data_IF_161192953025
#
_entry.id   IF_161192953025
#
_cell.length_a   1.000
_cell.length_b   1.000
_cell.length_c   1.000
_cell.angle_alpha   90.00
_cell.angle_beta   90.00
_cell.angle_gamma   90.00
#
_symmetry.space_group_name_H-M   'P 1'
#
loop_
_entity.id
_entity.type
_entity.pdbx_description
1 polymer ?
2 polymer ?
3 non-polymer ?
4 non-polymer ?
5 water ?
#
# COMPACT_ATOMS: atom_id res chain seq x y z
N UNK A 2 -17.35 -15.71 6.53
CA UNK A 2 -16.58 -15.10 7.63
C UNK A 2 -15.07 -15.15 7.40
N UNK A 3 -14.58 -16.21 6.76
CA UNK A 3 -13.15 -16.35 6.46
C UNK A 3 -12.67 -15.39 5.37
N UNK A 4 -13.54 -15.13 4.39
CA UNK A 4 -13.25 -14.16 3.34
C UNK A 4 -13.31 -12.73 3.89
N UNK A 5 -14.29 -12.48 4.77
CA UNK A 5 -14.43 -11.20 5.42
C UNK A 5 -13.26 -10.94 6.38
N UNK A 6 -12.80 -11.99 7.06
CA UNK A 6 -11.59 -11.92 7.89
C UNK A 6 -10.36 -11.55 7.05
N UNK A 7 -10.21 -12.15 5.87
CA UNK A 7 -9.09 -11.81 4.99
C UNK A 7 -9.20 -10.37 4.46
N UNK A 8 -10.43 -9.91 4.21
CA UNK A 8 -10.67 -8.51 3.87
C UNK A 8 -10.15 -7.60 4.97
N UNK A 9 -10.41 -7.95 6.23
CA UNK A 9 -9.94 -7.14 7.34
C UNK A 9 -8.41 -7.10 7.42
N UNK A 10 -7.79 -8.26 7.20
CA UNK A 10 -6.33 -8.36 7.12
C UNK A 10 -5.71 -7.45 6.05
N UNK A 11 -6.28 -7.49 4.85
CA UNK A 11 -5.81 -6.68 3.71
C UNK A 11 -6.01 -5.19 3.93
N UNK A 12 -7.16 -4.81 4.50
CA UNK A 12 -7.45 -3.42 4.82
C UNK A 12 -6.50 -2.85 5.88
N UNK A 13 -6.26 -3.63 6.93
CA UNK A 13 -5.34 -3.21 7.98
C UNK A 13 -3.90 -3.06 7.44
N UNK A 14 -3.50 -3.94 6.51
CA UNK A 14 -2.17 -3.84 5.88
C UNK A 14 -2.05 -2.53 5.10
N UNK A 15 -3.08 -2.25 4.30
CA UNK A 15 -3.23 -1.01 3.56
C UNK A 15 -3.19 0.24 4.47
N UNK A 16 -3.87 0.19 5.62
CA UNK A 16 -3.84 1.29 6.60
C UNK A 16 -2.44 1.52 7.18
N UNK A 17 -1.76 0.44 7.54
CA UNK A 17 -0.41 0.51 8.09
C UNK A 17 0.56 1.08 7.04
N UNK A 18 0.43 0.63 5.80
CA UNK A 18 1.19 1.17 4.67
C UNK A 18 0.95 2.66 4.44
N UNK A 19 -0.28 3.13 4.64
CA UNK A 19 -0.56 4.55 4.51
C UNK A 19 0.16 5.42 5.54
N UNK A 20 0.21 4.93 6.77
CA UNK A 20 1.01 5.57 7.81
C UNK A 20 2.49 5.68 7.44
N UNK A 21 3.04 4.60 6.86
CA UNK A 21 4.41 4.61 6.40
C UNK A 21 4.63 5.57 5.26
N UNK A 22 3.72 5.57 4.29
CA UNK A 22 3.76 6.50 3.17
C UNK A 22 3.76 7.95 3.64
N UNK A 23 2.87 8.26 4.58
CA UNK A 23 2.76 9.60 5.16
C UNK A 23 4.04 10.02 5.88
N UNK A 24 4.65 9.08 6.60
CA UNK A 24 5.96 9.30 7.22
C UNK A 24 7.04 9.59 6.17
N UNK A 25 7.04 8.86 5.06
CA UNK A 25 8.02 9.16 4.00
C UNK A 25 7.81 10.52 3.35
N UNK A 26 6.54 10.92 3.16
CA UNK A 26 6.23 12.26 2.66
C UNK A 26 6.78 13.33 3.61
N UNK A 27 6.56 13.15 4.92
CA UNK A 27 7.04 14.07 5.94
C UNK A 27 8.56 14.23 5.87
N UNK A 28 9.28 13.11 5.76
CA UNK A 28 10.74 13.08 5.70
C UNK A 28 11.29 13.81 4.48
N UNK A 29 10.74 13.51 3.31
CA UNK A 29 11.09 14.23 2.08
C UNK A 29 10.88 15.75 2.22
N UNK A 30 9.72 16.16 2.72
CA UNK A 30 9.44 17.59 2.89
C UNK A 30 10.41 18.27 3.88
N UNK A 31 10.74 17.58 4.98
CA UNK A 31 11.73 18.03 5.94
C UNK A 31 13.10 18.23 5.31
N UNK A 32 13.57 17.23 4.58
CA UNK A 32 14.87 17.32 3.89
C UNK A 32 14.90 18.45 2.86
N UNK A 33 13.82 18.58 2.08
CA UNK A 33 13.67 19.65 1.08
C UNK A 33 13.70 21.05 1.71
N UNK A 34 12.93 21.24 2.78
CA UNK A 34 12.88 22.50 3.49
C UNK A 34 14.26 22.84 4.08
N UNK A 35 14.93 21.82 4.61
CA UNK A 35 16.24 21.97 5.22
C UNK A 35 17.30 22.51 4.24
N UNK A 36 17.39 21.93 3.04
CA UNK A 36 18.46 22.29 2.11
C UNK A 36 18.14 23.50 1.24
N UNK A 37 16.88 23.69 0.85
CA UNK A 37 16.53 24.67 -0.16
C UNK A 37 15.24 25.39 0.18
N UNK B 2 -14.61 -18.46 -5.18
CA UNK B 2 -13.30 -18.85 -5.68
C UNK B 2 -12.60 -17.67 -6.38
N UNK B 3 -13.38 -16.91 -7.14
CA UNK B 3 -12.91 -15.69 -7.79
C UNK B 3 -12.63 -14.58 -6.78
N UNK B 4 -13.39 -14.58 -5.68
CA UNK B 4 -13.21 -13.62 -4.59
C UNK B 4 -11.92 -13.90 -3.82
N UNK B 5 -11.67 -15.18 -3.51
CA UNK B 5 -10.43 -15.63 -2.87
C UNK B 5 -9.21 -15.36 -3.76
N UNK B 6 -9.44 -15.44 -5.06
CA UNK B 6 -8.44 -15.09 -6.08
C UNK B 6 -8.04 -13.62 -6.00
N UNK B 7 -9.04 -12.73 -5.98
CA UNK B 7 -8.83 -11.30 -5.83
C UNK B 7 -8.00 -10.98 -4.58
N UNK B 8 -8.23 -11.74 -3.51
CA UNK B 8 -7.51 -11.54 -2.25
C UNK B 8 -6.04 -11.91 -2.39
N UNK B 9 -5.76 -12.97 -3.14
CA UNK B 9 -4.40 -13.37 -3.44
C UNK B 9 -3.68 -12.29 -4.26
N UNK B 10 -4.37 -11.77 -5.28
CA UNK B 10 -3.84 -10.71 -6.13
C UNK B 10 -3.50 -9.45 -5.33
N UNK B 11 -4.43 -9.06 -4.45
CA UNK B 11 -4.27 -7.86 -3.62
C UNK B 11 -3.16 -8.02 -2.61
N UNK B 12 -3.05 -9.20 -2.01
CA UNK B 12 -1.97 -9.48 -1.07
C UNK B 12 -0.58 -9.37 -1.74
N UNK B 13 -0.47 -9.91 -2.94
CA UNK B 13 0.76 -9.83 -3.72
C UNK B 13 1.11 -8.37 -4.02
N UNK B 14 0.12 -7.58 -4.41
CA UNK B 14 0.32 -6.16 -4.69
C UNK B 14 0.83 -5.43 -3.46
N UNK B 15 0.22 -5.71 -2.31
CA UNK B 15 0.61 -5.15 -1.02
C UNK B 15 2.05 -5.54 -0.65
N UNK B 16 2.43 -6.79 -0.94
CA UNK B 16 3.79 -7.27 -0.64
C UNK B 16 4.85 -6.57 -1.51
N UNK B 17 4.52 -6.31 -2.78
CA UNK B 17 5.41 -5.57 -3.67
C UNK B 17 5.52 -4.09 -3.26
N UNK B 18 4.40 -3.49 -2.83
CA UNK B 18 4.39 -2.13 -2.27
C UNK B 18 5.29 -2.01 -1.05
N UNK B 19 5.26 -3.02 -0.18
CA UNK B 19 6.12 -3.03 1.00
C UNK B 19 7.62 -3.09 0.67
N UNK B 20 7.99 -3.81 -0.38
CA UNK B 20 9.39 -3.81 -0.84
C UNK B 20 9.76 -2.40 -1.31
N UNK B 21 8.85 -1.77 -2.05
CA UNK B 21 9.01 -0.39 -2.48
C UNK B 21 9.16 0.56 -1.28
N UNK B 22 8.25 0.47 -0.30
CA UNK B 22 8.34 1.27 0.94
C UNK B 22 9.66 1.11 1.70
N UNK B 23 10.14 -0.13 1.83
CA UNK B 23 11.43 -0.36 2.49
C UNK B 23 12.58 0.32 1.72
N UNK B 24 12.50 0.33 0.39
CA UNK B 24 13.52 1.01 -0.41
C UNK B 24 13.46 2.55 -0.21
N UNK B 25 12.26 3.12 -0.20
CA UNK B 25 12.13 4.58 -0.01
C UNK B 25 12.53 5.01 1.41
N UNK B 26 12.20 4.19 2.41
CA UNK B 26 12.64 4.41 3.79
C UNK B 26 14.18 4.39 3.88
N UNK B 27 14.80 3.35 3.30
CA UNK B 27 16.27 3.28 3.26
C UNK B 27 16.89 4.57 2.67
N UNK B 28 16.34 5.02 1.54
CA UNK B 28 16.84 6.20 0.83
C UNK B 28 16.74 7.47 1.65
N UNK B 29 15.59 7.69 2.27
CA UNK B 29 15.39 8.84 3.15
C UNK B 29 16.37 8.81 4.33
N UNK B 30 16.58 7.63 4.90
CA UNK B 30 17.50 7.48 6.02
C UNK B 30 18.95 7.81 5.63
N UNK B 31 19.35 7.39 4.43
CA UNK B 31 20.69 7.69 3.91
C UNK B 31 20.90 9.21 3.80
N UNK B 32 19.91 9.91 3.26
CA UNK B 32 19.99 11.35 3.05
C UNK B 32 19.90 12.15 4.36
N UNK B 33 19.05 11.69 5.28
CA UNK B 33 18.93 12.33 6.58
C UNK B 33 20.26 12.28 7.37
N UNK B 34 20.89 11.10 7.37
CA UNK B 34 22.17 10.89 8.04
C UNK B 34 23.24 11.83 7.51
N UNK B 35 23.28 11.99 6.19
CA UNK B 35 24.24 12.87 5.53
C UNK B 35 24.05 14.35 5.91
N UNK B 36 22.84 14.85 5.83
CA UNK B 36 22.64 16.30 6.08
C UNK B 36 22.26 16.67 7.51
N UNK B 37 21.93 15.82 8.50
CA UNK B 37 21.55 16.17 9.86
C UNK B 37 22.37 15.40 10.84
N UNK C 2 -21.64 -9.83 -3.50
CA UNK C 2 -21.53 -8.50 -4.08
C UNK C 2 -20.92 -7.44 -3.14
N UNK C 3 -21.17 -7.56 -1.84
CA UNK C 3 -20.59 -6.60 -0.89
C UNK C 3 -19.10 -6.83 -0.72
N UNK C 4 -18.66 -8.07 -0.86
CA UNK C 4 -17.24 -8.37 -0.84
C UNK C 4 -16.55 -7.84 -2.11
N UNK C 5 -17.23 -8.00 -3.26
CA UNK C 5 -16.74 -7.50 -4.55
C UNK C 5 -16.62 -5.98 -4.55
N UNK C 6 -17.61 -5.30 -3.99
CA UNK C 6 -17.61 -3.85 -3.84
C UNK C 6 -16.44 -3.32 -3.01
N UNK C 7 -16.18 -3.96 -1.87
CA UNK C 7 -15.12 -3.51 -0.98
C UNK C 7 -13.76 -3.80 -1.61
N UNK C 8 -13.64 -4.92 -2.31
CA UNK C 8 -12.40 -5.26 -3.02
C UNK C 8 -12.05 -4.24 -4.09
N UNK C 9 -13.07 -3.66 -4.71
CA UNK C 9 -12.87 -2.54 -5.61
C UNK C 9 -12.26 -1.33 -4.89
N UNK C 10 -12.70 -1.06 -3.68
CA UNK C 10 -12.14 0.03 -2.88
C UNK C 10 -10.71 -0.26 -2.42
N UNK C 11 -10.43 -1.52 -2.08
CA UNK C 11 -9.09 -1.92 -1.68
C UNK C 11 -8.10 -1.79 -2.85
N UNK C 12 -8.53 -2.23 -4.03
CA UNK C 12 -7.72 -2.10 -5.26
C UNK C 12 -7.47 -0.65 -5.62
N UNK C 13 -8.51 0.17 -5.57
CA UNK C 13 -8.38 1.59 -5.81
C UNK C 13 -7.44 2.28 -4.79
N UNK C 14 -7.46 1.81 -3.54
CA UNK C 14 -6.57 2.33 -2.51
C UNK C 14 -5.13 1.97 -2.85
N UNK C 15 -4.89 0.71 -3.20
CA UNK C 15 -3.57 0.23 -3.61
C UNK C 15 -3.00 1.01 -4.82
N UNK C 16 -3.86 1.28 -5.80
CA UNK C 16 -3.51 2.05 -7.00
C UNK C 16 -3.12 3.49 -6.65
N UNK C 17 -3.93 4.14 -5.81
CA UNK C 17 -3.64 5.51 -5.38
C UNK C 17 -2.41 5.56 -4.49
N UNK C 18 -2.22 4.54 -3.64
CA UNK C 18 -0.98 4.41 -2.86
C UNK C 18 0.26 4.23 -3.74
N UNK C 19 0.11 3.52 -4.86
CA UNK C 19 1.23 3.34 -5.81
C UNK C 19 1.60 4.66 -6.48
N UNK C 20 0.60 5.46 -6.83
CA UNK C 20 0.85 6.82 -7.34
C UNK C 20 1.60 7.69 -6.32
N UNK C 21 1.18 7.61 -5.06
CA UNK C 21 1.82 8.32 -3.97
C UNK C 21 3.27 7.87 -3.85
N UNK C 22 3.47 6.56 -3.85
CA UNK C 22 4.79 5.97 -3.75
C UNK C 22 5.73 6.48 -4.89
N UNK C 23 5.23 6.49 -6.12
CA UNK C 23 5.98 7.01 -7.27
C UNK C 23 6.36 8.48 -7.09
N UNK C 24 5.46 9.28 -6.56
CA UNK C 24 5.77 10.66 -6.19
C UNK C 24 6.90 10.77 -5.16
N UNK C 25 6.92 9.86 -4.19
CA UNK C 25 8.00 9.87 -3.19
C UNK C 25 9.33 9.51 -3.82
N UNK C 26 9.31 8.57 -4.78
CA UNK C 26 10.51 8.21 -5.54
C UNK C 26 11.10 9.43 -6.26
N UNK C 27 10.24 10.22 -6.89
CA UNK C 27 10.68 11.45 -7.56
C UNK C 27 11.34 12.41 -6.57
N UNK C 28 10.72 12.60 -5.41
CA UNK C 28 11.25 13.46 -4.36
C UNK C 28 12.63 13.02 -3.87
N UNK C 29 12.76 11.73 -3.57
CA UNK C 29 14.03 11.14 -3.13
C UNK C 29 15.11 11.28 -4.22
N UNK C 30 14.76 11.03 -5.48
CA UNK C 30 15.74 11.17 -6.57
C UNK C 30 16.24 12.62 -6.74
N UNK C 31 15.35 13.60 -6.62
CA UNK C 31 15.73 15.03 -6.65
C UNK C 31 16.72 15.36 -5.55
N UNK C 32 16.39 14.93 -4.33
CA UNK C 32 17.23 15.18 -3.16
C UNK C 32 18.55 14.44 -3.23
N UNK C 33 18.51 13.19 -3.67
CA UNK C 33 19.72 12.36 -3.77
C UNK C 33 20.73 12.95 -4.78
N UNK C 34 20.24 13.36 -5.95
CA UNK C 34 21.10 13.95 -6.97
C UNK C 34 21.76 15.22 -6.44
N UNK C 35 21.02 16.01 -5.67
CA UNK C 35 21.57 17.22 -5.06
C UNK C 35 22.59 16.95 -3.94
N UNK C 36 22.22 16.09 -3.00
CA UNK C 36 23.00 15.89 -1.78
C UNK C 36 24.20 14.98 -2.03
N UNK C 37 24.25 14.12 -3.04
CA UNK C 37 25.20 13.05 -3.24
C UNK C 37 25.72 13.13 -4.65
N UNK D 2 12.69 14.23 13.88
CA UNK D 2 13.31 13.03 13.34
C UNK D 2 13.39 11.87 14.34
N UNK D 4 11.11 11.22 16.77
CA UNK D 4 9.77 10.63 16.70
C UNK D 4 9.53 9.88 15.38
N UNK D 5 9.94 10.47 14.26
CA UNK D 5 9.84 9.83 12.93
C UNK D 5 10.48 8.44 12.91
N UNK D 6 11.70 8.34 13.42
CA UNK D 6 12.42 7.08 13.51
C UNK D 6 11.66 5.99 14.28
N UNK D 7 11.04 6.39 15.38
CA UNK D 7 10.24 5.48 16.22
C UNK D 7 8.98 5.01 15.48
N UNK D 8 8.24 5.93 14.86
CA UNK D 8 7.05 5.59 14.06
C UNK D 8 7.36 4.69 12.86
N UNK D 9 8.51 4.92 12.21
CA UNK D 9 8.93 4.08 11.11
C UNK D 9 9.11 2.62 11.59
N UNK D 10 9.80 2.45 12.71
CA UNK D 10 10.02 1.12 13.28
C UNK D 10 8.68 0.48 13.68
N UNK D 11 7.82 1.27 14.30
CA UNK D 11 6.51 0.80 14.76
C UNK D 11 5.62 0.29 13.62
N UNK D 12 5.43 1.11 12.59
CA UNK D 12 4.60 0.70 11.45
C UNK D 12 5.24 -0.36 10.56
N UNK D 13 6.57 -0.37 10.49
CA UNK D 13 7.25 -1.43 9.77
C UNK D 13 6.94 -2.79 10.42
N UNK D 14 7.05 -2.87 11.74
CA UNK D 14 6.73 -4.12 12.44
C UNK D 14 5.25 -4.50 12.28
N UNK D 15 4.37 -3.51 12.38
CA UNK D 15 2.93 -3.69 12.19
C UNK D 15 2.59 -4.34 10.84
N UNK D 16 3.11 -3.77 9.74
CA UNK D 16 2.84 -4.30 8.38
C UNK D 16 3.41 -5.71 8.14
N UNK D 17 4.64 -5.94 8.61
CA UNK D 17 5.28 -7.25 8.55
C UNK D 17 4.40 -8.33 9.24
N UNK D 18 3.88 -7.99 10.42
CA UNK D 18 2.96 -8.85 11.15
C UNK D 18 1.63 -9.08 10.43
N UNK D 19 1.08 -8.03 9.84
CA UNK D 19 -0.18 -8.12 9.11
C UNK D 19 -0.06 -8.90 7.81
N UNK D 20 1.07 -8.77 7.13
CA UNK D 20 1.33 -9.53 5.92
C UNK D 20 1.44 -11.03 6.23
N UNK D 21 2.12 -11.37 7.33
CA UNK D 21 2.22 -12.75 7.81
C UNK D 21 0.84 -13.34 8.13
N UNK D 22 0.03 -12.59 8.89
CA UNK D 22 -1.37 -12.93 9.15
C UNK D 22 -2.11 -13.23 7.86
N UNK D 23 -2.00 -12.31 6.90
CA UNK D 23 -2.67 -12.40 5.61
C UNK D 23 -2.23 -13.63 4.81
N UNK D 24 -0.94 -13.95 4.87
CA UNK D 24 -0.40 -15.13 4.16
C UNK D 24 -1.00 -16.42 4.71
N UNK D 25 -0.99 -16.55 6.04
CA UNK D 25 -1.60 -17.67 6.73
C UNK D 25 -3.09 -17.79 6.40
N UNK D 26 -3.83 -16.70 6.54
CA UNK D 26 -5.26 -16.69 6.25
C UNK D 26 -5.53 -17.08 4.80
N UNK D 27 -4.68 -16.63 3.88
CA UNK D 27 -4.82 -16.98 2.46
C UNK D 27 -4.61 -18.49 2.21
N UNK D 28 -3.61 -19.09 2.86
CA UNK D 28 -3.38 -20.52 2.77
C UNK D 28 -4.64 -21.26 3.21
N UNK D 29 -5.09 -20.99 4.44
CA UNK D 29 -6.31 -21.54 4.99
C UNK D 29 -7.51 -21.44 4.04
N UNK D 30 -7.80 -20.23 3.57
CA UNK D 30 -8.93 -19.98 2.66
C UNK D 30 -8.87 -20.76 1.35
N UNK D 31 -7.66 -20.94 0.82
CA UNK D 31 -7.45 -21.70 -0.41
C UNK D 31 -7.59 -23.21 -0.19
N UNK D 32 -7.15 -23.69 0.98
CA UNK D 32 -7.34 -25.09 1.36
C UNK D 32 -8.81 -25.43 1.60
N UNK D 33 -9.62 -24.42 1.92
CA UNK D 33 -11.04 -24.58 2.19
C UNK D 33 -11.93 -24.68 0.95
N UNK D 34 -11.57 -23.98 -0.12
CA UNK D 34 -12.35 -24.06 -1.36
C UNK D 34 -12.01 -25.30 -2.18
N UNK D 35 -10.90 -26.00 -1.99
CA UNK D 35 -10.33 -27.28 -2.42
C UNK D 35 -11.17 -28.40 -1.89
N UNK E 2 23.26 3.26 -4.26
CA UNK E 2 22.15 3.97 -4.89
C UNK E 2 21.82 3.45 -6.29
N UNK E 4 22.11 0.33 -7.19
CA UNK E 4 21.39 -0.89 -6.90
C UNK E 4 19.96 -0.57 -6.43
N UNK E 5 19.84 0.40 -5.52
CA UNK E 5 18.53 0.95 -5.10
C UNK E 5 17.65 1.28 -6.30
N UNK E 6 18.20 2.01 -7.25
CA UNK E 6 17.48 2.48 -8.43
C UNK E 6 16.92 1.30 -9.26
N UNK E 7 17.72 0.26 -9.42
CA UNK E 7 17.32 -0.95 -10.14
C UNK E 7 16.19 -1.70 -9.44
N UNK E 8 16.29 -1.83 -8.12
CA UNK E 8 15.26 -2.50 -7.32
C UNK E 8 13.93 -1.74 -7.34
N UNK E 9 14.02 -0.41 -7.27
CA UNK E 9 12.85 0.45 -7.40
C UNK E 9 12.13 0.14 -8.71
N UNK E 10 12.91 0.02 -9.78
CA UNK E 10 12.37 -0.28 -11.09
C UNK E 10 11.75 -1.67 -11.13
N UNK E 11 12.45 -2.66 -10.57
CA UNK E 11 11.98 -4.03 -10.51
C UNK E 11 10.60 -4.14 -9.87
N UNK E 12 10.49 -3.62 -8.65
CA UNK E 12 9.25 -3.73 -7.90
C UNK E 12 8.14 -2.85 -8.43
N UNK E 13 8.50 -1.71 -9.04
CA UNK E 13 7.53 -0.87 -9.75
C UNK E 13 6.89 -1.67 -10.91
N UNK E 14 7.73 -2.37 -11.68
CA UNK E 14 7.27 -3.24 -12.77
C UNK E 14 6.38 -4.37 -12.25
N UNK E 15 6.83 -5.05 -11.21
CA UNK E 15 6.07 -6.13 -10.60
C UNK E 15 4.69 -5.67 -10.09
N UNK E 16 4.64 -4.56 -9.34
CA UNK E 16 3.34 -4.06 -8.84
C UNK E 16 2.38 -3.62 -9.95
N UNK E 17 2.92 -3.03 -11.03
CA UNK E 17 2.11 -2.60 -12.18
C UNK E 17 1.44 -3.80 -12.85
N UNK E 18 2.13 -4.93 -12.86
CA UNK E 18 1.60 -6.18 -13.41
C UNK E 18 0.51 -6.76 -12.51
N UNK E 19 0.79 -6.80 -11.20
CA UNK E 19 -0.16 -7.29 -10.19
C UNK E 19 -1.42 -6.44 -10.15
N UNK E 20 -1.26 -5.13 -10.30
CA UNK E 20 -2.40 -4.22 -10.39
C UNK E 20 -3.25 -4.51 -11.64
N UNK E 21 -2.59 -4.75 -12.78
CA UNK E 21 -3.31 -5.06 -14.02
C UNK E 21 -4.08 -6.38 -13.89
N UNK E 22 -3.42 -7.38 -13.29
CA UNK E 22 -4.06 -8.65 -12.97
C UNK E 22 -5.32 -8.47 -12.10
N UNK E 23 -5.18 -7.66 -11.05
CA UNK E 23 -6.27 -7.36 -10.12
C UNK E 23 -7.43 -6.62 -10.79
N UNK E 24 -7.12 -5.66 -11.65
CA UNK E 24 -8.12 -4.92 -12.41
C UNK E 24 -8.93 -5.86 -13.31
N UNK E 25 -8.24 -6.84 -13.89
CA UNK E 25 -8.86 -7.85 -14.75
C UNK E 25 -9.80 -8.77 -13.96
N UNK E 26 -9.34 -9.29 -12.82
CA UNK E 26 -10.21 -10.03 -11.90
C UNK E 26 -11.41 -9.23 -11.45
N UNK E 27 -11.19 -7.97 -11.09
CA UNK E 27 -12.26 -7.08 -10.68
C UNK E 27 -13.33 -6.95 -11.75
N UNK E 28 -12.90 -6.76 -13.01
CA UNK E 28 -13.79 -6.70 -14.17
C UNK E 28 -14.61 -7.98 -14.30
N UNK E 29 -13.93 -9.13 -14.20
CA UNK E 29 -14.56 -10.44 -14.28
C UNK E 29 -15.62 -10.61 -13.17
N UNK E 30 -15.21 -10.39 -11.93
CA UNK E 30 -16.09 -10.47 -10.75
C UNK E 30 -17.32 -9.56 -10.86
N UNK E 31 -17.13 -8.33 -11.31
CA UNK E 31 -18.22 -7.38 -11.46
C UNK E 31 -19.15 -7.70 -12.64
N UNK E 32 -18.65 -8.46 -13.62
CA UNK E 32 -19.46 -8.95 -14.74
C UNK E 32 -20.41 -10.06 -14.30
N UNK E 33 -19.89 -11.00 -13.52
CA UNK E 33 -20.66 -12.13 -12.99
C UNK E 33 -21.88 -11.70 -12.18
N UNK E 34 -21.73 -10.60 -11.43
CA UNK E 34 -22.79 -10.03 -10.62
C UNK E 34 -23.99 -9.59 -11.44
N UNK E 35 -23.73 -9.05 -12.64
CA UNK E 35 -24.69 -8.59 -13.65
C UNK E 35 -25.31 -9.78 -14.35
N UNK F 2 8.38 21.40 -7.32
CA UNK F 2 7.94 21.02 -5.98
C UNK F 2 6.52 21.49 -5.63
N UNK F 4 3.96 21.65 -7.82
CA UNK F 4 3.11 20.66 -8.47
C UNK F 4 3.20 19.29 -7.76
N UNK F 5 4.40 18.95 -7.29
CA UNK F 5 4.62 17.75 -6.46
C UNK F 5 3.75 17.81 -5.20
N UNK F 6 3.79 18.94 -4.50
CA UNK F 6 2.94 19.17 -3.32
C UNK F 6 1.45 18.98 -3.63
N UNK F 7 1.00 19.53 -4.77
CA UNK F 7 -0.40 19.42 -5.21
C UNK F 7 -0.82 17.96 -5.42
N UNK F 8 0.01 17.21 -6.11
CA UNK F 8 -0.25 15.82 -6.43
C UNK F 8 -0.21 14.90 -5.20
N UNK F 9 0.73 15.16 -4.29
CA UNK F 9 0.79 14.46 -3.00
C UNK F 9 -0.55 14.60 -2.27
N UNK F 10 -1.03 15.85 -2.17
CA UNK F 10 -2.28 16.18 -1.50
C UNK F 10 -3.51 15.53 -2.17
N UNK F 11 -3.56 15.56 -3.51
CA UNK F 11 -4.59 14.89 -4.30
C UNK F 11 -4.71 13.41 -3.96
N UNK F 12 -3.59 12.70 -4.08
CA UNK F 12 -3.59 11.27 -3.87
C UNK F 12 -3.84 10.88 -2.41
N UNK F 13 -3.32 11.67 -1.48
CA UNK F 13 -3.52 11.44 -0.05
C UNK F 13 -5.01 11.50 0.32
N UNK F 14 -5.70 12.52 -0.20
CA UNK F 14 -7.11 12.73 0.10
C UNK F 14 -7.95 11.58 -0.47
N UNK F 15 -7.62 11.17 -1.69
CA UNK F 15 -8.26 10.06 -2.37
C UNK F 15 -8.11 8.75 -1.58
N UNK F 16 -6.89 8.43 -1.17
CA UNK F 16 -6.59 7.25 -0.37
C UNK F 16 -7.36 7.24 0.96
N UNK F 17 -7.33 8.37 1.66
CA UNK F 17 -8.02 8.50 2.96
C UNK F 17 -9.53 8.26 2.80
N UNK F 18 -10.13 8.76 1.72
CA UNK F 18 -11.54 8.52 1.40
C UNK F 18 -11.83 7.05 1.17
N UNK F 19 -10.95 6.41 0.39
CA UNK F 19 -11.10 5.00 0.04
C UNK F 19 -10.95 4.09 1.27
N UNK F 20 -10.04 4.47 2.18
CA UNK F 20 -9.83 3.71 3.41
C UNK F 20 -11.05 3.83 4.34
N UNK F 21 -11.57 5.05 4.48
CA UNK F 21 -12.74 5.33 5.28
C UNK F 21 -13.96 4.55 4.77
N UNK F 22 -14.22 4.59 3.47
CA UNK F 22 -15.30 3.80 2.86
C UNK F 22 -15.15 2.32 3.18
N UNK F 23 -13.93 1.79 2.99
CA UNK F 23 -13.61 0.39 3.21
C UNK F 23 -13.78 -0.06 4.65
N UNK F 24 -13.43 0.83 5.60
CA UNK F 24 -13.61 0.57 7.04
C UNK F 24 -15.08 0.45 7.40
N UNK F 25 -15.90 1.35 6.83
CA UNK F 25 -17.34 1.33 7.02
C UNK F 25 -17.94 0.01 6.47
N UNK F 26 -17.58 -0.34 5.23
CA UNK F 26 -17.96 -1.62 4.63
C UNK F 26 -17.57 -2.82 5.50
N UNK F 27 -16.33 -2.80 6.00
CA UNK F 27 -15.82 -3.88 6.83
C UNK F 27 -16.64 -4.12 8.10
N UNK F 28 -16.89 -3.04 8.85
CA UNK F 28 -17.72 -3.05 10.06
C UNK F 28 -19.11 -3.61 9.77
N UNK F 29 -19.73 -3.13 8.70
CA UNK F 29 -21.08 -3.53 8.32
C UNK F 29 -21.17 -5.01 7.93
N UNK F 30 -20.17 -5.49 7.17
CA UNK F 30 -20.11 -6.89 6.75
C UNK F 30 -19.96 -7.85 7.93
N UNK F 31 -19.07 -7.50 8.86
CA UNK F 31 -18.84 -8.29 10.06
C UNK F 31 -20.10 -8.38 10.93
N UNK F 32 -20.76 -7.24 11.11
CA UNK F 32 -22.00 -7.17 11.88
C UNK F 32 -23.09 -8.04 11.25
N UNK F 33 -23.23 -7.96 9.93
CA UNK F 33 -24.23 -8.76 9.21
C UNK F 33 -24.03 -10.25 9.46
N UNK F 34 -22.79 -10.70 9.37
CA UNK F 34 -22.47 -12.12 9.49
C UNK F 34 -22.55 -12.61 10.93
N UNK F 35 -22.57 -11.83 11.99
CA UNK F 35 -22.54 -12.08 13.43
C UNK F 35 -23.92 -12.33 13.96
#
# INVERSE_FOLDING_TARGET
XSDIVQQQNNLLRAIEAQQHLLQLTVWGIKQLQARILX
XSDIVQQQNNLLRAIEAQQHLLQLTVWGIKQLQARILX
XSDIVQQQNNLLRAIEAQQHLLQLTVWGIKQLQARILX
XWXEWDRKIEEYTKKIEELIKKSQEQQEKNEKELKX
XWXEWDRKIEEYTKKIEELIKKSQEQQEKNEKELKX
XWXEWDRKIEEYTKKIEELIKKSQEQQEKNEKELKX
#
